data_IF_219313737968
#
_entry.id   IF_219313737968
#
_cell.length_a   1.000
_cell.length_b   1.000
_cell.length_c   1.000
_cell.angle_alpha   90.00
_cell.angle_beta   90.00
_cell.angle_gamma   90.00
#
_symmetry.space_group_name_H-M   'P 1'
#
loop_
_entity.id
_entity.type
_entity.pdbx_description
1 polymer ?
#
# COMPACT_ATOMS: atom_id res chain seq x y z
N UNK A 1 24.03 12.28 23.90
CA UNK A 1 24.03 13.05 22.56
C UNK A 1 23.12 11.74 21.77
N UNK A 2 22.54 11.83 21.76
CA UNK A 2 21.08 10.60 21.47
C UNK A 2 20.39 11.45 20.43
N UNK A 3 21.08 11.32 19.15
CA UNK A 3 20.63 12.21 17.94
C UNK A 3 19.74 10.70 17.21
N UNK A 4 18.41 10.95 17.20
CA UNK A 4 17.30 10.68 16.60
C UNK A 4 17.59 10.64 14.98
N UNK A 5 18.33 9.90 14.69
CA UNK A 5 18.25 9.50 12.84
C UNK A 5 16.66 9.29 11.81
N UNK A 6 16.34 10.62 12.02
CA UNK A 6 15.24 10.95 11.09
C UNK A 6 15.72 10.59 9.88
N UNK A 7 15.06 9.22 9.34
CA UNK A 7 15.20 8.99 7.54
C UNK A 7 14.35 9.86 7.19
N UNK A 8 14.67 10.82 6.19
CA UNK A 8 14.35 11.43 5.36
C UNK A 8 13.85 10.65 4.18
N UNK A 9 12.26 10.06 3.71
CA UNK A 9 12.16 9.41 2.12
C UNK A 9 11.88 10.65 1.21
N UNK A 10 12.80 10.29 0.59
CA UNK A 10 12.19 11.55 -1.01
C UNK A 10 10.67 10.51 -1.20
N UNK A 11 9.69 12.09 -1.54
CA UNK A 11 8.10 11.33 -2.14
C UNK A 11 8.52 11.85 -3.33
N UNK A 12 8.12 10.93 -4.28
CA UNK A 12 7.97 11.15 -5.80
C UNK A 12 6.21 10.71 -6.29
N UNK A 13 5.78 12.00 -6.79
CA UNK A 13 4.80 11.63 -7.59
C UNK A 13 4.74 11.86 -8.81
N UNK A 14 3.80 10.74 -9.18
CA UNK A 14 3.71 10.85 -10.59
C UNK A 14 1.94 11.03 -11.28
N UNK A 15 1.78 11.91 -11.81
CA UNK A 15 -0.03 12.16 -12.85
C UNK A 15 -0.39 11.21 -13.24
N UNK A 16 -1.38 10.72 -12.55
CA UNK A 16 -2.37 9.67 -13.16
C UNK A 16 -3.22 10.38 -14.48
N UNK A 17 -3.30 10.29 -15.69
CA UNK A 17 -4.39 10.54 -16.60
C UNK A 17 -5.69 10.28 -16.05
N UNK A 18 -6.28 11.49 -16.19
CA UNK A 18 -7.97 10.96 -16.27
C UNK A 18 -8.62 9.86 -16.72
N UNK A 19 -8.12 9.17 -17.41
CA UNK A 19 -8.92 8.31 -17.83
C UNK A 19 -8.29 6.78 -17.18
N UNK A 20 -7.51 6.92 -16.39
CA UNK A 20 -7.11 5.70 -15.72
C UNK A 20 -8.00 5.50 -14.28
N UNK A 21 -8.53 6.94 -14.09
CA UNK A 21 -8.96 6.94 -12.30
C UNK A 21 -10.16 6.22 -11.85
N UNK A 22 -11.02 5.69 -13.18
CA UNK A 22 -11.92 4.85 -12.89
C UNK A 22 -11.67 3.52 -11.90
N UNK A 23 -10.12 2.90 -13.39
CA UNK A 23 -9.34 1.94 -12.97
C UNK A 23 -8.63 2.07 -11.56
N UNK A 24 -8.12 2.99 -11.62
CA UNK A 24 -7.11 3.32 -10.10
C UNK A 24 -8.05 3.43 -8.79
N UNK A 25 -9.18 3.82 -8.88
CA UNK A 25 -10.38 4.11 -7.84
C UNK A 25 -9.91 3.07 -6.48
N UNK A 26 -10.22 1.56 -6.97
CA UNK A 26 -10.35 0.98 -6.16
C UNK A 26 -9.41 0.38 -5.18
N UNK A 27 -8.12 0.92 -5.89
CA UNK A 27 -7.08 0.44 -5.11
C UNK A 27 -6.23 1.92 -4.69
N UNK A 28 -7.20 2.70 -4.07
CA UNK A 28 -6.90 4.01 -3.80
C UNK A 28 -6.90 3.73 -2.42
N UNK A 29 -6.01 4.07 -1.13
CA UNK A 29 -5.85 3.58 -0.03
C UNK A 29 -5.44 2.16 0.75
N UNK A 30 -4.89 1.58 -0.84
CA UNK A 30 -3.96 0.17 0.28
C UNK A 30 -2.93 0.38 0.31
N UNK A 31 -2.50 -0.80 0.92
CA UNK A 31 -0.88 -0.97 1.07
C UNK A 31 -0.17 -1.31 -0.47
N UNK A 32 0.36 -1.02 -1.00
CA UNK A 32 1.12 -1.95 -2.32
C UNK A 32 2.59 -2.06 -1.57
N UNK A 33 2.92 -3.38 -2.42
CA UNK A 33 4.23 -3.75 -2.90
C UNK A 33 4.97 -3.00 -3.88
N UNK A 34 5.74 -2.68 -3.84
CA UNK A 34 6.42 -2.24 -5.35
C UNK A 34 7.89 -2.48 -5.82
N UNK A 35 7.63 -3.17 -6.61
CA UNK A 35 8.50 -3.69 -7.51
C UNK A 35 9.14 -2.66 -9.18
N UNK A 36 10.10 -2.50 -8.90
CA UNK A 36 10.75 -1.58 -10.12
C UNK A 36 11.85 -2.47 -10.87
N UNK A 37 11.39 -2.19 -12.16
CA UNK A 37 12.46 -2.74 -13.20
C UNK A 37 13.05 -1.66 -14.45
N UNK A 38 14.20 -1.65 -14.88
CA UNK A 38 14.66 -0.95 -16.12
C UNK A 38 14.54 -2.06 -17.32
N UNK A 39 14.01 -1.95 -18.04
CA UNK A 39 13.72 -2.30 -19.16
C UNK A 39 13.58 -1.73 -20.96
N UNK A 40 14.93 -1.86 -21.25
CA UNK A 40 15.03 -1.02 -22.90
C UNK A 40 14.66 0.26 -22.84
N UNK A 41 15.29 1.37 -21.80
CA UNK A 41 15.36 2.57 -20.99
C UNK A 41 14.16 3.31 -20.72
N UNK A 42 13.15 2.65 -20.25
CA UNK A 42 12.10 2.45 -19.52
C UNK A 42 11.69 2.09 -18.65
N UNK A 43 11.41 2.55 -17.32
CA UNK A 43 10.84 1.96 -15.93
C UNK A 43 9.83 1.77 -16.25
N UNK A 44 9.70 0.08 -15.50
CA UNK A 44 8.53 -0.06 -15.21
C UNK A 44 8.31 -0.20 -13.75
N UNK A 45 7.05 0.14 -12.84
CA UNK A 45 7.16 -0.03 -11.82
C UNK A 45 5.64 -0.82 -11.41
N UNK A 46 5.88 -1.52 -10.93
CA UNK A 46 4.81 -2.87 -10.50
C UNK A 46 3.89 -2.55 -9.13
N UNK A 47 2.76 -2.42 -8.99
CA UNK A 47 2.29 -2.00 -7.91
C UNK A 47 1.65 -3.23 -7.46
N UNK A 48 1.46 -4.12 -6.85
CA UNK A 48 0.76 -5.51 -5.94
C UNK A 48 0.00 -5.13 -4.78
N UNK A 49 -1.12 -5.00 -4.77
CA UNK A 49 -1.88 -4.50 -3.50
C UNK A 49 -1.89 -6.03 -2.34
N UNK A 50 -1.26 -5.27 -0.99
CA UNK A 50 -0.96 -6.26 -0.28
C UNK A 50 -2.23 -6.86 0.39
N UNK A 51 -2.25 -8.25 0.33
CA UNK A 51 -3.55 -9.26 0.92
C UNK A 51 -3.55 -8.47 2.45
N UNK A 52 -4.31 -7.54 2.59
CA UNK A 52 -4.51 -7.29 3.67
C UNK A 52 -5.87 -8.33 4.28
N UNK A 53 -5.39 -9.34 5.13
CA UNK A 53 -6.68 -10.59 5.55
C UNK A 53 -7.23 -9.70 5.98
N UNK A 54 -8.48 -9.37 5.65
CA UNK A 54 -9.64 -8.49 6.53
C UNK A 54 -9.65 -9.33 8.12
N UNK A 55 -9.18 -8.22 9.00
CA UNK A 55 -9.36 -9.07 10.40
C UNK A 55 -10.77 -8.95 10.09
N UNK A 56 -11.06 -10.68 10.27
CA UNK A 56 -12.78 -10.78 10.57
C UNK A 56 -12.73 -10.22 12.21
N UNK A 57 -13.34 -9.05 12.53
CA UNK A 57 -14.38 -9.13 13.73
C UNK A 57 -14.70 -10.26 14.63
N UNK A 58 -14.20 -11.15 14.92
CA UNK A 58 -14.69 -12.55 15.95
C UNK A 58 -15.66 -11.58 16.98
N UNK A 59 -16.80 -11.71 16.54
CA UNK A 59 -17.88 -11.41 17.12
C UNK A 59 -18.65 -12.52 18.13
N UNK A 60 -17.79 -12.85 19.02
CA UNK A 60 -18.25 -13.52 20.18
C UNK A 60 -17.33 -13.82 21.38
N UNK A 61 -16.79 -13.41 22.34
CA UNK A 61 -16.68 -13.72 23.67
C UNK A 61 -17.88 -13.47 24.45
N UNK A 62 -18.99 -14.29 24.08
CA UNK A 62 -20.15 -13.98 24.95
C UNK A 62 -20.02 -15.64 25.70
N UNK A 63 -19.78 -15.20 27.14
CA UNK A 63 -20.62 -16.16 28.01
C UNK A 63 -20.09 -17.64 28.46
N UNK A 64 -19.28 -18.16 28.89
CA UNK A 64 -19.13 -19.59 29.61
C UNK A 64 -18.44 -19.45 31.36
N UNK A 65 -19.37 -19.01 32.04
CA UNK A 65 -18.78 -19.52 33.80
C UNK A 65 -19.69 -19.12 34.39
N UNK A 66 -20.99 -20.53 34.45
CA UNK A 66 -20.87 -21.57 35.26
C UNK A 66 -21.29 -21.18 36.59
#
# INVERSE_FOLDING_TARGET
MNSKRTYEYERVSLHIPRKYHELIKPFLNQDFDVSAAAEKGIIVITLTPQKTVQHVADPSWQTSHA
#
